data_IF_788082486842
#
_entry.id   IF_788082486842
#
_cell.length_a   1.000
_cell.length_b   1.000
_cell.length_c   1.000
_cell.angle_alpha   90.00
_cell.angle_beta   90.00
_cell.angle_gamma   90.00
#
_symmetry.space_group_name_H-M   'P 1'
#
loop_
_entity.id
_entity.type
_entity.pdbx_description
1 polymer ?
#
# COMPACT_ATOMS: atom_id res chain seq x y z
N UNK A 1 -3.60 3.99 -2.71
CA UNK A 1 -5.13 4.84 -3.07
C UNK A 1 -4.89 5.63 -4.21
N UNK A 2 -6.13 5.92 -5.19
CA UNK A 2 -5.77 7.14 -6.44
C UNK A 2 -6.91 7.98 -6.21
N UNK A 3 -6.56 9.55 -6.92
CA UNK A 3 -8.14 10.46 -6.58
C UNK A 3 -8.31 10.40 -8.03
N UNK A 4 -9.72 10.23 -8.07
CA UNK A 4 -10.10 10.46 -9.31
C UNK A 4 -10.48 11.68 -9.99
N UNK A 5 -11.22 12.29 -11.06
CA UNK A 5 -10.88 13.19 -12.05
C UNK A 5 -12.05 14.03 -10.78
N UNK A 6 -12.55 13.69 -10.05
CA UNK A 6 -13.94 13.96 -9.56
C UNK A 6 -13.18 14.39 -7.39
N UNK A 7 -11.96 14.36 -7.75
CA UNK A 7 -11.49 14.89 -6.01
C UNK A 7 -11.98 13.34 -5.17
N UNK A 8 -12.36 12.00 -5.43
CA UNK A 8 -12.70 10.89 -4.48
C UNK A 8 -11.75 10.31 -4.73
N UNK A 9 -11.16 9.74 -3.38
CA UNK A 9 -10.18 8.48 -3.33
C UNK A 9 -11.28 7.12 -4.01
N UNK A 10 -10.42 6.78 -4.31
CA UNK A 10 -10.51 5.16 -4.79
C UNK A 10 -9.44 4.21 -4.21
N UNK A 11 -10.01 3.11 -3.65
CA UNK A 11 -9.08 2.08 -3.24
C UNK A 11 -8.58 1.01 -3.95
N UNK A 12 -7.49 -0.19 -3.72
CA UNK A 12 -7.12 -1.04 -4.38
C UNK A 12 -8.13 -1.97 -3.68
N UNK A 13 -8.61 -2.82 -4.64
CA UNK A 13 -9.24 -3.99 -4.52
C UNK A 13 -8.62 -5.31 -5.40
N UNK A 14 -8.39 -6.27 -5.07
CA UNK A 14 -7.70 -7.70 -6.07
C UNK A 14 -9.79 -8.18 -6.31
N UNK A 15 -9.95 -8.20 -7.51
CA UNK A 15 -10.71 -8.76 -7.90
C UNK A 15 -10.87 -10.57 -7.87
N UNK A 16 -12.06 -11.18 -7.86
CA UNK A 16 -12.47 -12.36 -7.61
C UNK A 16 -12.92 -13.05 -8.73
N UNK A 17 -13.05 -14.03 -9.39
CA UNK A 17 -13.52 -15.03 -10.15
C UNK A 17 -13.98 -16.23 -9.65
N UNK A 18 -15.14 -16.56 -9.82
CA UNK A 18 -15.92 -18.27 -9.01
C UNK A 18 -14.53 -18.17 -7.73
N UNK A 19 -14.64 -17.85 -7.00
CA UNK A 19 -14.75 -18.01 -5.61
C UNK A 19 -12.87 -18.19 -5.53
N UNK A 20 -12.27 -17.78 -6.83
CA UNK A 20 -10.89 -17.04 -6.79
C UNK A 20 -10.14 -16.10 -7.06
N UNK A 21 -9.15 -15.65 -5.96
CA UNK A 21 -8.56 -14.51 -6.57
C UNK A 21 -8.04 -14.20 -7.20
N UNK A 22 -8.07 -12.81 -8.29
CA UNK A 22 -6.92 -13.03 -9.39
C UNK A 22 -5.84 -12.04 -8.69
N UNK A 23 -4.95 -11.64 -9.50
CA UNK A 23 -3.79 -10.98 -9.08
C UNK A 23 -4.65 -9.46 -10.08
N UNK A 24 -5.52 -9.47 -10.58
CA UNK A 24 -5.80 -8.03 -11.09
C UNK A 24 -6.32 -7.45 -9.91
N UNK A 25 -6.08 -5.84 -10.00
CA UNK A 25 -6.20 -4.95 -9.04
C UNK A 25 -7.26 -3.53 -10.01
N UNK A 26 -8.31 -3.49 -9.36
CA UNK A 26 -9.14 -2.38 -9.66
C UNK A 26 -8.99 -1.19 -8.59
N UNK A 27 -9.62 -0.23 -9.01
CA UNK A 27 -9.61 0.99 -7.43
C UNK A 27 -11.07 1.02 -7.97
N UNK A 28 -11.94 1.09 -6.88
CA UNK A 28 -13.38 1.70 -6.42
C UNK A 28 -13.15 2.59 -5.79
N UNK A 29 -14.23 3.47 -5.69
CA UNK A 29 -14.96 4.77 -5.06
C UNK A 29 -15.91 3.72 -4.21
N UNK A 30 -15.76 4.97 -3.20
CA UNK A 30 -16.63 4.72 -1.67
C UNK A 30 -18.23 3.85 -2.36
N UNK A 31 -18.69 4.70 -3.65
CA UNK A 31 -20.06 4.31 -4.24
C UNK A 31 -19.75 3.20 -4.51
N UNK A 32 -19.04 2.72 -5.38
CA UNK A 32 -18.61 1.85 -6.21
C UNK A 32 -18.56 0.34 -5.58
N UNK A 33 -17.85 0.57 -4.43
CA UNK A 33 -17.81 -0.16 -2.94
C UNK A 33 -19.15 -0.97 -2.02
N UNK A 34 -19.84 -0.22 -2.01
CA UNK A 34 -21.49 -0.22 -1.70
C UNK A 34 -21.98 -1.39 -2.54
N UNK A 35 -21.77 -1.39 -3.78
CA UNK A 35 -22.53 -1.68 -4.76
C UNK A 35 -21.85 -3.53 -5.12
N UNK A 36 -20.98 -3.59 -4.45
CA UNK A 36 -20.21 -5.02 -4.65
C UNK A 36 -19.67 -5.90 -3.04
N UNK A 37 -19.74 -7.09 -3.51
CA UNK A 37 -19.73 -8.24 -1.86
C UNK A 37 -18.14 -8.15 -1.93
N UNK A 38 -17.47 -7.78 -1.09
CA UNK A 38 -15.90 -7.64 -0.71
C UNK A 38 -15.25 -8.39 0.59
N UNK A 39 -14.96 -9.68 0.73
CA UNK A 39 -14.10 -10.30 1.31
C UNK A 39 -12.91 -9.20 1.82
N UNK A 40 -12.71 -9.62 3.46
CA UNK A 40 -11.56 -9.06 4.56
C UNK A 40 -10.52 -9.86 3.65
N UNK A 41 -9.42 -8.76 3.58
CA UNK A 41 -8.09 -9.57 3.48
C UNK A 41 -7.35 -10.76 4.76
N UNK A 42 -7.97 -10.76 5.98
CA UNK A 42 -7.33 -11.99 6.38
C UNK A 42 -7.98 -13.54 5.77
N UNK A 43 -8.88 -13.52 5.02
CA UNK A 43 -9.66 -14.49 4.61
C UNK A 43 -8.48 -15.18 3.93
N UNK A 44 -8.69 -16.49 4.33
CA UNK A 44 -7.81 -17.90 4.26
C UNK A 44 -7.79 -18.13 2.63
N UNK A 45 -6.67 -18.20 1.74
CA UNK A 45 -6.77 -18.52 0.88
C UNK A 45 -5.67 -19.97 0.52
N UNK A 46 -6.42 -20.33 -0.76
CA UNK A 46 -4.89 -21.43 -1.20
C UNK A 46 -4.11 -21.07 -1.57
N UNK A 47 -3.07 -22.45 -2.05
CA UNK A 47 -1.71 -21.89 -2.92
C UNK A 47 -2.55 -21.34 -4.31
N UNK A 48 -3.69 -22.00 -4.75
CA UNK A 48 -4.08 -21.82 -5.70
C UNK A 48 -5.23 -20.43 -5.84
N UNK A 49 -5.10 -19.78 -4.88
CA UNK A 49 -5.69 -18.43 -4.78
C UNK A 49 -7.18 -18.81 -4.30
N UNK A 50 -7.86 -19.85 -4.40
CA UNK A 50 -9.24 -19.98 -3.62
C UNK A 50 -9.62 -19.82 -2.59
N UNK A 51 -10.39 -19.27 -1.74
CA UNK A 51 -11.06 -19.15 -0.83
C UNK A 51 -11.04 -21.10 -0.17
N UNK A 52 -10.31 -21.25 1.21
CA UNK A 52 -10.21 -22.09 2.07
C UNK A 52 -11.82 -22.39 2.41
N UNK A 53 -12.44 -21.85 3.10
CA UNK A 53 -13.92 -21.71 3.70
C UNK A 53 -14.89 -21.28 2.42
N UNK A 54 -16.05 -21.79 2.83
CA UNK A 54 -17.49 -22.15 1.76
C UNK A 54 -18.05 -20.91 2.13
N UNK A 55 -18.40 -20.50 3.47
CA UNK A 55 -18.41 -18.85 4.11
C UNK A 55 -17.44 -18.11 4.46
N UNK A 56 -17.37 -16.86 3.85
CA UNK A 56 -16.37 -16.07 4.00
C UNK A 56 -16.87 -15.13 4.50
N UNK A 57 -16.41 -14.22 5.57
CA UNK A 57 -16.56 -12.74 6.45
C UNK A 57 -16.44 -11.61 5.25
N UNK A 58 -17.97 -11.32 4.75
CA UNK A 58 -17.36 -9.73 3.66
C UNK A 58 -18.35 -8.91 3.91
N UNK A 59 -18.24 -7.77 3.36
CA UNK A 59 -18.97 -6.74 3.82
C UNK A 59 -19.88 -5.73 2.54
N UNK A 60 -20.81 -5.88 2.51
CA UNK A 60 -22.13 -5.73 1.25
C UNK A 60 -23.17 -5.02 1.86
N UNK A 61 -22.44 -3.32 1.30
CA UNK A 61 -23.89 -2.09 1.95
C UNK A 61 -23.63 -1.98 3.04
N UNK A 62 -22.23 -1.51 3.47
CA UNK A 62 -21.52 -0.95 4.73
C UNK A 62 -21.99 -2.25 6.29
N UNK A 63 -22.54 -3.22 6.14
CA UNK A 63 -22.84 -4.45 6.71
C UNK A 63 -21.73 -5.12 6.42
N UNK A 64 -21.49 -6.31 7.38
CA UNK A 64 -20.78 -7.04 7.64
C UNK A 64 -21.77 -8.96 7.78
N UNK A 65 -21.27 -9.32 6.96
CA UNK A 65 -21.82 -10.93 6.64
C UNK A 65 -20.86 -12.29 6.19
N UNK A 66 -21.88 -13.03 6.45
CA UNK A 66 -21.10 -14.35 5.98
C UNK A 66 -21.49 -14.67 4.59
N UNK A 67 -21.01 -14.58 3.43
CA UNK A 67 -21.91 -15.28 2.11
C UNK A 67 -20.22 -16.33 1.62
N UNK A 68 -21.54 -16.90 0.82
CA UNK A 68 -20.69 -18.04 -0.06
C UNK A 68 -19.37 -17.21 -0.86
N UNK A 69 -18.52 -18.18 -1.22
CA UNK A 69 -17.22 -17.54 -1.72
C UNK A 69 -17.35 -17.65 -3.30
N UNK A 70 -18.54 -17.92 -3.89
CA UNK A 70 -18.91 -18.03 -5.16
C UNK A 70 -19.66 -16.59 -5.46
N UNK A 71 -20.38 -15.91 -4.44
CA UNK A 71 -20.99 -15.01 -4.69
C UNK A 71 -20.00 -13.72 -3.67
N UNK A 72 -18.35 -13.83 -3.88
CA UNK A 72 -18.05 -12.34 -4.07
C UNK A 72 -17.17 -12.17 -5.06
N UNK A 73 -17.38 -10.90 -4.92
CA UNK A 73 -16.85 -9.84 -6.46
C UNK A 73 -15.19 -8.96 -6.13
N UNK A 74 -15.14 -8.89 -5.08
CA UNK A 74 -13.47 -8.61 -4.59
C UNK A 74 -12.70 -9.02 -3.06
N UNK A 75 -11.94 -8.90 -3.05
CA UNK A 75 -11.00 -9.13 -2.13
C UNK A 75 -10.27 -7.75 -1.34
N UNK A 76 -9.89 -7.23 -0.45
CA UNK A 76 -9.20 -6.35 0.48
C UNK A 76 -7.83 -6.70 0.12
N UNK A 77 -6.74 -5.71 -0.45
CA UNK A 77 -5.69 -6.27 -0.91
C UNK A 77 -4.60 -6.38 0.40
N UNK A 78 -4.96 -5.39 1.41
CA UNK A 78 -4.12 -6.16 2.47
C UNK A 78 -4.66 -5.68 3.85
N UNK A 79 -4.74 -6.08 5.32
CA UNK A 79 -5.02 -5.28 6.41
C UNK A 79 -4.48 -4.33 6.76
N UNK A 80 -3.09 -4.02 6.48
CA UNK A 80 -2.77 -2.78 6.58
C UNK A 80 -3.39 -1.28 6.31
N UNK A 81 -4.59 -1.48 5.19
CA UNK A 81 -5.27 -0.57 5.07
C UNK A 81 -6.27 -0.04 5.84
N UNK A 82 -6.18 -0.08 6.75
CA UNK A 82 -7.33 -0.02 8.36
C UNK A 82 -6.59 1.10 9.11
N UNK A 83 -5.35 1.47 8.84
CA UNK A 83 -4.11 2.07 9.99
C UNK A 83 -3.90 3.54 8.21
N UNK A 84 -3.51 4.24 9.26
CA UNK A 84 -2.56 5.56 7.80
C UNK A 84 -1.26 5.08 8.25
N UNK A 85 -0.58 6.06 7.34
CA UNK A 85 0.96 5.34 6.71
C UNK A 85 1.83 5.49 8.30
N UNK A 86 1.46 6.83 8.82
CA UNK A 86 2.36 7.17 10.14
C UNK A 86 2.05 5.86 11.29
N UNK A 87 1.18 5.51 11.30
CA UNK A 87 0.37 4.72 12.48
C UNK A 87 0.86 2.84 11.78
N UNK A 88 1.29 2.89 10.11
CA UNK A 88 1.62 1.68 9.71
C UNK A 88 3.19 1.28 10.15
N UNK A 89 3.92 2.44 10.36
CA UNK A 89 5.05 2.47 10.46
C UNK A 89 5.84 2.35 12.21
N UNK A 90 4.82 1.72 12.34
CA UNK A 90 4.85 1.79 14.47
C UNK A 90 5.03 0.15 14.49
N UNK A 91 6.62 -0.27 14.63
CA UNK A 91 6.88 -1.88 15.13
C UNK A 91 5.87 -2.52 16.16
N UNK A 92 5.05 -3.61 16.05
CA UNK A 92 4.35 -4.50 16.53
C UNK A 92 2.90 -3.09 17.26
N UNK A 93 2.27 -2.91 16.26
CA UNK A 93 1.40 -1.71 16.80
C UNK A 93 0.32 -2.17 16.98
N UNK A 94 -0.17 -3.69 17.13
CA UNK A 94 -1.17 -4.49 17.61
C UNK A 94 -0.92 -5.06 18.85
N UNK A 95 0.54 -4.55 19.24
CA UNK A 95 0.50 -5.09 20.74
C UNK A 95 0.58 -3.93 21.58
N UNK A 96 -0.17 -2.23 21.17
CA UNK A 96 0.70 -1.03 21.68
C UNK A 96 -0.85 -0.17 22.01
N UNK A 97 -0.95 0.32 22.98
CA UNK A 97 -2.07 1.12 23.36
C UNK A 97 -2.65 2.25 22.59
N UNK A 98 -4.05 2.45 22.09
CA UNK A 98 -4.29 3.41 20.84
C UNK A 98 -3.85 4.74 21.32
N UNK A 99 -4.21 5.13 22.43
CA UNK A 99 -3.16 6.65 22.95
C UNK A 99 -1.57 6.79 22.75
N UNK A 100 -1.00 5.54 22.99
CA UNK A 100 0.45 5.59 23.16
C UNK A 100 0.72 5.65 21.26
N UNK A 101 0.06 4.74 20.31
CA UNK A 101 -0.10 5.35 19.04
C UNK A 101 0.08 5.81 18.49
N UNK A 102 -1.01 6.93 18.91
CA UNK A 102 -1.36 8.51 18.69
C UNK A 102 -0.16 9.28 18.77
N UNK A 103 0.31 8.85 19.78
CA UNK A 103 1.81 9.97 20.39
C UNK A 103 2.44 9.79 19.45
N UNK A 104 2.91 8.18 19.46
CA UNK A 104 4.20 7.92 18.61
C UNK A 104 4.04 8.62 17.15
N UNK A 105 2.79 8.51 16.31
CA UNK A 105 2.74 8.94 15.45
C UNK A 105 2.64 10.59 15.38
N UNK A 106 2.17 11.27 16.21
CA UNK A 106 2.87 12.46 16.26
C UNK A 106 4.29 12.76 16.27
N UNK A 107 4.68 12.35 16.63
CA UNK A 107 5.96 12.55 17.34
C UNK A 107 6.88 12.18 16.11
N UNK A 108 6.70 11.30 15.46
CA UNK A 108 7.25 10.73 14.35
C UNK A 108 7.61 12.02 13.17
N UNK A 109 6.07 12.79 12.45
CA UNK A 109 6.15 14.00 12.09
C UNK A 109 7.31 15.36 12.65
N UNK A 110 7.24 14.77 13.88
CA UNK A 110 8.09 16.14 14.61
C UNK A 110 9.95 15.39 14.56
N UNK A 111 10.11 14.67 13.41
CA UNK A 111 11.40 14.09 13.57
C UNK A 111 12.51 14.93 13.04
N UNK A 112 13.36 14.96 13.30
CA UNK A 112 14.64 16.01 12.72
C UNK A 112 15.58 14.70 12.06
N UNK A 113 16.31 15.45 11.08
CA UNK A 113 17.16 14.65 10.17
C UNK A 113 18.22 14.28 10.77
N UNK A 114 18.75 13.67 10.84
CA UNK A 114 20.50 13.00 11.44
C UNK A 114 21.69 13.65 10.53
N UNK A 115 22.35 14.11 11.23
CA UNK A 115 23.61 14.37 10.76
C UNK A 115 24.49 12.77 9.74
N UNK A 116 24.67 11.36 10.27
CA UNK A 116 24.39 10.48 9.61
C UNK A 116 23.19 9.27 9.73
N UNK A 117 22.46 9.24 9.05
CA UNK A 117 21.37 8.44 8.97
C UNK A 117 22.05 7.26 8.80
N UNK A 118 21.20 6.17 9.90
CA UNK A 118 21.21 4.83 10.14
C UNK A 118 19.76 4.18 10.04
N UNK A 119 19.62 2.82 9.27
CA UNK A 119 18.59 2.21 8.87
C UNK A 119 18.12 1.52 10.48
N UNK A 120 16.95 1.01 10.46
CA UNK A 120 16.19 1.05 11.89
C UNK A 120 16.46 -0.12 11.67
N UNK A 121 16.65 -0.86 13.42
CA UNK A 121 16.75 -2.53 13.87
C UNK A 121 15.72 -3.18 13.48
N UNK A 122 14.67 -2.31 13.80
CA UNK A 122 13.34 -2.96 13.46
C UNK A 122 12.59 -1.93 12.32
N UNK A 123 11.88 -2.64 11.71
CA UNK A 123 11.14 -1.76 10.74
C UNK A 123 10.07 -2.55 10.73
N UNK A 124 8.73 -2.28 9.72
CA UNK A 124 7.54 -2.80 9.23
C UNK A 124 7.38 -3.04 8.18
N UNK A 125 8.86 -2.74 7.46
CA UNK A 125 9.05 -3.18 6.07
C UNK A 125 8.49 -1.95 4.74
N UNK A 126 7.89 -1.56 5.00
CA UNK A 126 7.44 -0.42 3.90
C UNK A 126 8.03 1.22 3.98
N UNK A 127 8.83 1.18 5.28
CA UNK A 127 9.84 2.35 5.01
C UNK A 127 10.71 2.82 3.49
N UNK A 128 10.82 1.82 2.88
CA UNK A 128 11.52 1.99 1.18
C UNK A 128 10.74 2.98 0.92
N UNK A 129 9.21 2.06 0.76
CA UNK A 129 8.22 2.53 -0.01
C UNK A 129 7.51 4.22 0.19
N UNK A 130 7.23 4.40 1.84
CA UNK A 130 7.07 5.29 1.84
C UNK A 130 8.08 6.79 1.85
N UNK A 131 9.54 6.35 1.79
CA UNK A 131 10.73 7.38 1.47
C UNK A 131 10.31 7.77 -0.06
N UNK A 132 10.38 6.59 -0.67
CA UNK A 132 9.94 6.68 -2.52
C UNK A 132 8.77 8.16 -2.74
N UNK A 133 7.20 7.61 -2.28
CA UNK A 133 6.24 7.89 -2.52
C UNK A 133 5.71 9.67 -1.53
N UNK A 134 7.10 9.16 -0.85
CA UNK A 134 6.58 10.79 0.05
C UNK A 134 7.39 11.93 -1.20
N UNK A 135 7.96 11.98 -2.20
CA UNK A 135 8.78 12.88 -3.25
C UNK A 135 9.75 13.56 -2.09
N UNK A 136 9.97 13.40 -1.04
CA UNK A 136 11.10 14.32 -0.35
C UNK A 136 12.73 13.82 -1.45
N UNK A 137 12.39 12.57 -1.81
CA UNK A 137 13.87 11.91 -2.03
C UNK A 137 14.12 12.15 -3.34
N UNK A 138 14.82 12.38 -4.11
CA UNK A 138 15.17 12.52 -5.51
C UNK A 138 15.34 11.29 -6.15
N UNK A 139 14.77 10.28 -6.56
CA UNK A 139 15.10 8.98 -7.78
C UNK A 139 15.78 9.18 -8.92
N UNK A 140 16.52 8.07 -9.05
CA UNK A 140 16.74 8.11 -10.65
C UNK A 140 15.81 7.86 -11.39
N UNK A 141 15.51 8.58 -12.45
CA UNK A 141 15.04 8.11 -13.07
C UNK A 141 15.13 6.62 -14.17
N UNK A 142 16.52 6.77 -14.60
CA UNK A 142 17.10 5.92 -15.88
C UNK A 142 18.17 5.04 -14.91
N UNK A 143 18.25 3.41 -15.11
CA UNK A 143 19.49 3.17 -14.89
C UNK A 143 20.59 3.72 -15.38
N UNK A 144 21.66 3.79 -14.41
CA UNK A 144 22.83 4.56 -15.12
C UNK A 144 24.14 4.38 -14.09
N UNK A 145 25.25 4.84 -14.18
CA UNK A 145 26.69 4.41 -13.65
C UNK A 145 26.82 6.03 -13.02
N UNK A 146 27.05 6.45 -11.64
CA UNK A 146 27.49 7.75 -11.31
C UNK A 146 28.96 8.01 -11.75
N UNK A 147 28.73 9.21 -12.24
CA UNK A 147 30.45 9.69 -13.41
C UNK A 147 30.57 10.91 -12.22
N UNK A 148 30.06 11.68 -11.49
CA UNK A 148 30.35 12.52 -10.43
C UNK A 148 29.83 13.10 -9.78
N UNK A 149 30.30 13.59 -8.59
CA UNK A 149 29.38 13.58 -7.37
C UNK A 149 30.53 15.23 -6.95
N UNK A 150 29.59 16.46 -6.95
CA UNK A 150 29.86 17.53 -6.32
C UNK A 150 28.88 17.76 -4.99
N UNK A 151 28.86 18.67 -4.05
CA UNK A 151 28.57 18.77 -3.30
C UNK A 151 26.90 19.15 -3.31
N UNK A 152 26.36 19.64 -4.57
CA UNK A 152 25.12 20.04 -5.03
C UNK A 152 24.65 19.21 -6.21
N UNK A 153 25.00 18.61 -6.89
CA UNK A 153 24.97 17.73 -7.82
C UNK A 153 25.42 16.46 -7.93
N UNK A 154 24.18 14.99 -8.26
CA UNK A 154 25.00 14.08 -8.80
C UNK A 154 24.67 13.48 -10.33
N UNK A 155 25.84 13.46 -10.77
CA UNK A 155 25.99 13.22 -12.51
C UNK A 155 25.85 12.13 -13.22
N UNK A 156 25.01 11.30 -13.46
CA UNK A 156 24.64 10.07 -13.48
C UNK A 156 24.16 9.57 -14.99
N UNK A 157 25.29 8.91 -15.75
CA UNK A 157 25.22 8.45 -17.21
C UNK A 157 24.34 7.40 -17.35
N UNK A 158 23.56 7.26 -17.78
CA UNK A 158 22.17 6.40 -18.29
C UNK A 158 23.54 5.64 -19.08
N UNK A 159 23.35 4.14 -18.38
CA UNK A 159 23.43 3.15 -19.50
C UNK A 159 22.65 2.54 -20.39
N UNK A 160 21.29 2.71 -20.75
CA UNK A 160 20.27 2.92 -21.91
C UNK A 160 20.37 4.11 -22.62
N UNK A 161 20.34 4.45 -23.92
CA UNK A 161 20.22 4.95 -24.92
C UNK A 161 18.52 4.92 -25.18
N UNK A 162 17.72 5.72 -24.55
CA UNK A 162 16.45 5.48 -24.98
C UNK A 162 16.38 7.04 -25.50
N UNK A 163 15.09 6.93 -26.92
CA UNK A 163 15.11 7.77 -27.87
C UNK A 163 14.28 9.30 -26.84
N UNK A 164 15.26 10.09 -27.03
CA UNK A 164 14.61 11.86 -26.53
C UNK A 164 13.17 12.36 -27.14
N UNK A 165 12.35 11.72 -27.73
CA UNK A 165 11.47 11.83 -28.19
C UNK A 165 10.16 11.23 -27.49
N UNK A 166 10.68 11.20 -26.14
CA UNK A 166 9.54 10.98 -25.04
C UNK A 166 9.83 11.40 -23.87
N UNK A 167 10.14 12.68 -24.11
CA UNK A 167 10.46 13.33 -22.61
C UNK A 167 8.96 14.98 -22.27
#
# INVERSE_FOLDING_TARGET
CRVNKFGYIESPYKKVVNGKVTSEIKYLSAIEEEKHTIAQANSVTNKDGSFAEELVACRKNLNFELSNRDNIDYIDVSPKQLVSVAAALIPFLENDDANRALMGSNMMRQAVPLLKPESPLVGTGIESDVALDSGVTIVARRNGIVDKIDGKRIVVKATEVTDLSQS
#
